data_IF_093541865246
#
_entry.id   IF_093541865246
#
_cell.length_a   1.000
_cell.length_b   1.000
_cell.length_c   1.000
_cell.angle_alpha   90.00
_cell.angle_beta   90.00
_cell.angle_gamma   90.00
#
_symmetry.space_group_name_H-M   'P 1'
#
loop_
_entity.id
_entity.type
_entity.pdbx_description
1 polymer ?
#
# COMPACT_ATOMS: atom_id res chain seq x y z
N UNK A 1 3.45 -21.34 -16.18
CA UNK A 1 4.48 -20.36 -15.92
C UNK A 1 5.25 -20.45 -16.98
N UNK A 2 5.76 -19.43 -17.77
CA UNK A 2 6.99 -19.45 -18.42
C UNK A 2 8.32 -19.73 -18.42
N UNK A 3 9.26 -20.49 -18.56
CA UNK A 3 10.72 -20.79 -17.59
C UNK A 3 11.61 -20.29 -18.81
N UNK A 4 11.70 -19.83 -20.18
CA UNK A 4 12.29 -19.14 -20.83
C UNK A 4 11.82 -17.58 -20.68
N UNK A 5 11.31 -17.12 -20.42
CA UNK A 5 11.10 -15.87 -20.70
C UNK A 5 10.13 -15.12 -19.77
N UNK A 6 10.84 -13.86 -18.99
CA UNK A 6 9.63 -13.18 -17.61
C UNK A 6 8.99 -11.63 -18.71
N UNK A 7 7.79 -12.08 -18.10
CA UNK A 7 6.85 -11.03 -19.10
C UNK A 7 7.26 -9.71 -19.28
N UNK A 8 7.75 -8.97 -20.19
CA UNK A 8 7.78 -7.63 -19.96
C UNK A 8 7.09 -6.61 -19.10
N UNK A 9 7.75 -5.67 -18.45
CA UNK A 9 7.20 -4.92 -17.32
C UNK A 9 6.80 -3.51 -18.20
N UNK A 10 5.61 -3.45 -18.36
CA UNK A 10 4.59 -2.55 -18.62
C UNK A 10 5.18 -1.28 -17.98
N UNK A 11 5.26 0.27 -18.45
CA UNK A 11 5.60 0.95 -17.74
C UNK A 11 4.12 2.13 -17.60
N UNK A 12 4.03 2.30 -16.69
CA UNK A 12 2.46 3.03 -16.23
C UNK A 12 2.71 4.55 -16.72
N UNK A 13 2.23 4.75 -17.52
CA UNK A 13 1.77 6.35 -17.80
C UNK A 13 1.59 7.23 -16.63
N UNK A 14 1.83 8.76 -16.58
CA UNK A 14 2.00 9.30 -15.13
C UNK A 14 0.34 10.11 -15.31
N UNK A 15 -0.53 10.13 -13.94
CA UNK A 15 -1.92 10.75 -13.96
C UNK A 15 -1.79 12.55 -14.36
N UNK A 16 -2.45 12.17 -14.98
CA UNK A 16 -3.15 13.51 -15.74
C UNK A 16 -3.42 14.79 -14.88
N UNK A 17 -3.63 14.35 -13.96
CA UNK A 17 -3.48 15.52 -12.99
C UNK A 17 -2.63 15.92 -12.18
N UNK A 18 -1.70 15.06 -11.70
CA UNK A 18 -0.81 15.31 -10.52
C UNK A 18 0.81 14.99 -11.16
N UNK A 19 0.46 14.79 -12.95
CA UNK A 19 2.10 14.32 -13.56
C UNK A 19 2.63 12.94 -12.54
N UNK A 20 1.97 12.41 -12.13
CA UNK A 20 2.86 11.22 -10.94
C UNK A 20 2.30 9.92 -11.93
N UNK A 21 3.29 9.02 -11.59
CA UNK A 21 3.17 7.54 -11.65
C UNK A 21 2.76 6.84 -11.10
N UNK A 22 2.89 7.16 -9.20
CA UNK A 22 2.62 6.76 -8.07
C UNK A 22 0.94 7.22 -7.97
N UNK A 23 0.57 8.05 -8.56
CA UNK A 23 -1.01 7.97 -8.59
C UNK A 23 -1.55 7.40 -9.46
N UNK A 24 -1.21 7.32 -11.07
CA UNK A 24 -1.56 6.49 -11.03
C UNK A 24 -1.43 4.55 -11.06
N UNK A 25 -0.31 4.57 -10.39
CA UNK A 25 -0.31 2.94 -10.22
C UNK A 25 -1.52 2.82 -8.72
N UNK A 26 -2.30 3.95 -8.29
CA UNK A 26 -2.87 3.99 -6.69
C UNK A 26 -3.91 3.69 -7.51
N UNK A 27 -4.69 4.61 -8.44
CA UNK A 27 -6.11 4.53 -9.23
C UNK A 27 -6.03 3.08 -9.64
N UNK A 28 -5.03 2.52 -10.53
CA UNK A 28 -5.22 0.99 -11.23
C UNK A 28 -5.10 0.08 -10.18
N UNK A 29 -4.74 0.21 -8.51
CA UNK A 29 -4.96 -0.85 -7.86
C UNK A 29 -6.59 -0.52 -6.70
N UNK A 30 -6.70 0.51 -6.93
CA UNK A 30 -8.15 1.23 -6.53
C UNK A 30 -9.39 0.46 -7.04
N UNK A 31 -9.27 0.63 -8.79
CA UNK A 31 -10.19 0.48 -9.28
C UNK A 31 -10.58 -0.78 -9.52
N UNK A 32 -11.88 -1.09 -9.28
CA UNK A 32 -12.31 -2.50 -9.57
C UNK A 32 -13.33 -2.62 -10.85
N UNK A 33 -13.38 -4.27 -11.47
CA UNK A 33 -13.81 -4.13 -12.73
C UNK A 33 -13.26 -3.65 -14.18
N UNK A 34 -11.98 -2.94 -13.98
CA UNK A 34 -11.40 -2.00 -14.58
C UNK A 34 -12.21 -0.83 -14.94
N UNK A 35 -12.84 -0.19 -13.77
CA UNK A 35 -13.60 1.01 -13.77
C UNK A 35 -12.64 2.15 -13.28
N UNK A 36 -12.16 2.17 -14.24
CA UNK A 36 -10.76 3.45 -14.69
C UNK A 36 -11.24 4.76 -14.06
N UNK A 37 -12.11 5.75 -14.56
CA UNK A 37 -12.96 6.42 -14.55
C UNK A 37 -13.43 6.81 -13.09
N UNK A 38 -13.70 5.83 -12.62
CA UNK A 38 -14.52 6.06 -10.97
C UNK A 38 -13.16 5.75 -9.82
N UNK A 39 -12.49 5.09 -10.45
CA UNK A 39 -11.45 4.51 -9.73
C UNK A 39 -10.70 6.60 -9.52
N UNK A 40 -10.43 7.30 -10.48
CA UNK A 40 -9.89 8.29 -10.84
C UNK A 40 -10.89 9.02 -10.20
N UNK A 41 -12.01 9.44 -10.15
CA UNK A 41 -13.28 10.53 -9.62
C UNK A 41 -13.07 10.46 -8.09
N UNK A 42 -13.07 8.61 -6.98
CA UNK A 42 -12.83 8.20 -6.04
C UNK A 42 -10.99 8.88 -5.52
N UNK A 43 -10.48 9.32 -6.26
CA UNK A 43 -9.07 9.38 -5.95
C UNK A 43 -9.04 10.90 -5.88
N UNK A 44 -9.44 12.08 -6.96
CA UNK A 44 -9.66 13.24 -6.60
C UNK A 44 -10.41 13.74 -5.90
N UNK A 45 -11.49 13.49 -5.66
CA UNK A 45 -12.62 13.89 -4.40
C UNK A 45 -11.81 13.74 -3.39
N UNK A 46 -10.73 12.28 -3.01
CA UNK A 46 -10.21 12.23 -1.82
C UNK A 46 -8.92 13.17 -1.81
N UNK A 47 -8.37 13.85 -2.22
CA UNK A 47 -7.55 14.32 -2.54
C UNK A 47 -7.89 15.97 -2.53
N UNK A 48 -8.75 16.32 -3.20
CA UNK A 48 -9.75 17.43 -2.75
C UNK A 48 -10.48 17.56 -0.90
N UNK A 49 -10.66 16.70 -0.43
CA UNK A 49 -10.94 16.57 0.72
C UNK A 49 -9.70 16.65 1.84
N UNK A 50 -8.91 16.06 1.50
CA UNK A 50 -7.44 16.09 2.42
C UNK A 50 -7.10 17.45 2.10
N UNK A 51 -7.04 18.10 0.94
CA UNK A 51 -6.70 19.49 0.91
C UNK A 51 -7.19 20.54 1.97
N UNK A 52 -8.84 20.38 1.83
CA UNK A 52 -9.79 21.13 2.63
C UNK A 52 -9.60 20.80 4.45
N UNK A 53 -9.38 19.55 4.69
CA UNK A 53 -9.28 19.48 5.73
C UNK A 53 -7.63 19.40 7.01
N UNK A 54 -6.54 19.66 6.22
CA UNK A 54 -5.46 19.60 5.90
C UNK A 54 -4.79 21.24 5.66
N UNK A 55 -5.30 21.74 4.65
CA UNK A 55 -5.03 22.85 4.11
C UNK A 55 -3.56 22.78 3.47
N UNK A 56 -3.03 21.17 2.99
CA UNK A 56 -1.91 20.71 2.65
C UNK A 56 -2.07 20.33 0.95
N UNK A 57 -1.53 20.25 0.16
CA UNK A 57 -1.68 19.98 -1.00
C UNK A 57 -1.98 18.10 -0.91
N UNK A 58 -2.92 17.75 -1.13
CA UNK A 58 -3.45 16.45 -1.01
C UNK A 58 -2.83 15.80 -1.72
N UNK A 59 -2.01 15.54 -2.42
CA UNK A 59 -1.22 14.64 -3.25
C UNK A 59 0.39 14.43 -2.22
N UNK A 60 0.55 15.71 -1.05
CA UNK A 60 1.54 15.62 -0.28
C UNK A 60 1.53 14.80 0.63
N UNK A 61 0.44 15.01 1.16
CA UNK A 61 -0.06 14.56 2.19
C UNK A 61 -0.10 12.88 1.90
N UNK A 62 -1.00 12.08 0.50
CA UNK A 62 -0.80 10.87 0.51
C UNK A 62 0.41 10.38 -0.07
N UNK A 63 1.85 10.77 -0.22
CA UNK A 63 2.81 10.87 -0.30
C UNK A 63 3.70 10.47 1.36
N UNK A 64 3.23 11.25 1.89
CA UNK A 64 3.77 11.09 3.16
C UNK A 64 3.03 10.24 3.76
N UNK A 65 1.74 9.92 3.56
CA UNK A 65 1.40 8.24 4.31
C UNK A 65 1.65 7.51 3.33
N UNK A 66 1.51 6.86 2.24
CA UNK A 66 2.53 5.92 1.64
C UNK A 66 4.04 5.34 1.98
N UNK A 67 4.59 6.66 2.05
CA UNK A 67 6.40 6.53 2.98
C UNK A 67 6.15 5.75 4.03
N UNK A 68 5.66 6.16 5.02
CA UNK A 68 5.09 6.05 6.29
C UNK A 68 4.34 4.49 6.56
N UNK A 69 3.68 3.68 5.50
CA UNK A 69 2.96 2.55 5.50
C UNK A 69 4.07 1.53 4.61
N UNK A 70 5.01 1.56 3.84
CA UNK A 70 6.39 1.49 3.71
C UNK A 70 6.86 0.04 4.65
N UNK A 71 6.30 -0.60 4.59
CA UNK A 71 7.50 -2.16 5.24
C UNK A 71 8.97 -2.33 4.86
N UNK A 72 9.32 -2.38 6.18
CA UNK A 72 11.26 -2.62 5.68
C UNK A 72 11.37 -4.28 5.19
N UNK A 73 10.47 -5.30 6.08
CA UNK A 73 10.33 -7.14 6.38
C UNK A 73 9.09 -7.28 6.15
N UNK A 74 8.81 -8.31 5.74
CA UNK A 74 7.56 -9.42 5.74
C UNK A 74 8.19 -10.49 6.36
N UNK A 75 7.12 -11.11 6.59
CA UNK A 75 7.20 -12.75 7.12
C UNK A 75 6.80 -13.57 5.83
N UNK A 76 7.68 -14.54 5.21
CA UNK A 76 7.28 -15.55 4.47
C UNK A 76 7.36 -17.11 5.14
N UNK A 77 6.14 -17.76 4.77
CA UNK A 77 6.59 -19.30 5.39
C UNK A 77 7.12 -19.89 4.36
N UNK A 78 7.92 -20.61 4.93
CA UNK A 78 9.05 -21.68 4.12
C UNK A 78 8.59 -23.29 4.97
N UNK A 79 8.80 -24.07 4.20
CA UNK A 79 8.83 -25.61 4.66
C UNK A 79 9.97 -26.44 4.43
N UNK A 80 10.77 -26.97 5.61
CA UNK A 80 11.86 -27.29 6.15
C UNK A 80 11.30 -28.18 6.63
N UNK A 81 11.80 -29.64 6.46
CA UNK A 81 11.90 -30.81 6.81
C UNK A 81 10.64 -31.59 7.70
N UNK A 82 9.64 -30.80 6.65
CA UNK A 82 8.31 -31.36 7.02
C UNK A 82 7.33 -29.96 7.81
N UNK A 83 8.07 -29.33 8.63
CA UNK A 83 7.51 -27.84 9.06
C UNK A 83 7.59 -26.65 8.61
N UNK A 84 6.83 -25.77 8.92
CA UNK A 84 6.49 -24.70 8.25
C UNK A 84 7.24 -23.68 8.77
N UNK A 85 7.89 -23.33 8.80
CA UNK A 85 8.27 -21.89 9.22
C UNK A 85 8.25 -20.34 8.85
N UNK A 86 7.82 -19.44 9.82
CA UNK A 86 7.80 -17.82 9.19
C UNK A 86 8.91 -17.22 8.86
N UNK A 87 9.80 -17.50 7.89
CA UNK A 87 10.69 -16.71 7.89
C UNK A 87 10.61 -15.08 7.77
N UNK A 88 11.57 -14.47 8.30
CA UNK A 88 11.37 -12.94 8.32
C UNK A 88 12.68 -12.25 7.46
N UNK A 89 11.88 -11.51 6.02
CA UNK A 89 12.56 -11.36 4.41
C UNK A 89 12.42 -9.53 4.22
N UNK A 90 13.73 -9.83 3.78
CA UNK A 90 13.67 -8.26 3.53
C UNK A 90 12.73 -7.72 2.22
N UNK A 91 11.81 -6.60 2.35
CA UNK A 91 10.89 -6.27 1.33
C UNK A 91 11.56 -5.50 0.49
N UNK A 92 12.09 -6.07 -1.15
CA UNK A 92 11.82 -5.30 -2.19
C UNK A 92 11.09 -3.74 -2.30
N UNK A 93 11.78 -2.53 -2.47
CA UNK A 93 11.77 -1.64 -2.73
C UNK A 93 10.07 -1.14 -3.74
N UNK A 94 10.24 -1.90 -4.96
CA UNK A 94 8.83 -1.99 -6.06
C UNK A 94 7.78 -2.35 -4.69
N UNK A 95 8.27 -3.56 -3.71
CA UNK A 95 7.09 -4.40 -3.11
C UNK A 95 6.47 -3.60 -2.03
N UNK A 96 7.36 -3.00 -1.21
CA UNK A 96 7.27 -1.95 -0.32
C UNK A 96 6.14 -1.30 -0.62
N UNK A 97 6.32 -0.39 -1.80
CA UNK A 97 5.05 0.48 -2.14
C UNK A 97 3.69 -0.30 -2.91
N UNK A 98 3.60 -1.32 -3.52
CA UNK A 98 2.67 -2.27 -3.22
C UNK A 98 1.85 -2.64 -2.29
N UNK A 99 2.73 -3.00 -1.33
CA UNK A 99 2.38 -3.24 -0.05
C UNK A 99 0.93 -1.91 0.66
N UNK A 100 2.25 -1.06 0.79
CA UNK A 100 1.45 0.34 1.25
C UNK A 100 0.21 0.69 0.74
N UNK A 101 0.59 0.61 -0.53
CA UNK A 101 -1.04 0.80 -1.14
C UNK A 101 -2.13 -0.20 -0.87
N UNK A 102 -2.07 -1.35 -1.07
CA UNK A 102 -2.99 -2.39 -0.84
C UNK A 102 -3.22 -2.47 0.84
N UNK A 103 -2.34 -2.19 1.62
CA UNK A 103 -3.03 -2.18 2.85
C UNK A 103 -3.74 -0.73 3.46
N UNK A 104 -3.22 0.48 2.38
CA UNK A 104 -4.39 1.82 2.22
C UNK A 104 -5.77 1.59 1.64
N UNK A 105 -6.22 0.83 0.81
CA UNK A 105 -7.51 0.65 0.10
C UNK A 105 -7.74 -0.34 0.87
N UNK A 106 -7.55 -1.48 1.64
CA UNK A 106 -8.02 -2.07 2.15
C UNK A 106 -8.60 -1.95 3.62
N UNK A 107 -7.78 -1.01 4.22
CA UNK A 107 -8.16 -0.24 5.45
C UNK A 107 -8.83 1.15 5.64
N UNK A 108 -8.75 1.62 4.08
CA UNK A 108 -9.88 2.76 3.97
C UNK A 108 -11.15 1.98 3.46
N UNK A 109 -11.58 0.54 3.21
CA UNK A 109 -12.79 0.33 2.77
C UNK A 109 -13.44 -0.18 3.88
N UNK A 110 -13.12 -0.40 5.15
CA UNK A 110 -13.44 -1.11 6.31
C UNK A 110 -13.66 -0.06 7.14
N UNK A 111 -13.36 1.47 6.51
CA UNK A 111 -14.28 2.38 7.54
C UNK A 111 -15.60 2.72 7.41
N UNK A 112 -15.98 3.88 8.40
CA UNK A 112 -17.57 3.80 8.23
C UNK A 112 -18.02 4.83 8.10
N UNK A 113 -17.67 6.01 7.20
CA UNK A 113 -17.68 6.95 6.56
C UNK A 113 -18.72 6.81 5.39
N UNK A 114 -19.55 7.52 4.47
CA UNK A 114 -20.45 7.28 3.58
C UNK A 114 -19.71 6.81 2.43
N UNK A 115 -19.09 7.39 1.72
CA UNK A 115 -18.39 7.75 0.60
C UNK A 115 -16.81 6.70 0.52
N UNK A 116 -16.71 6.14 -0.33
CA UNK A 116 -15.03 5.65 -1.03
C UNK A 116 -14.21 6.92 -0.64
N UNK A 117 -14.02 8.10 -1.12
CA UNK A 117 -13.48 9.34 -1.46
C UNK A 117 -13.60 9.78 0.66
N UNK A 118 -14.15 9.68 1.20
CA UNK A 118 -14.18 10.17 2.50
C UNK A 118 -13.24 9.19 3.25
N UNK A 119 -14.13 7.94 2.38
CA UNK A 119 -12.82 6.79 3.81
C UNK A 119 -11.18 6.18 3.33
N UNK A 120 -11.35 6.82 1.97
CA UNK A 120 -9.75 6.77 1.38
C UNK A 120 -9.11 8.82 2.62
N UNK A 121 -9.88 9.35 1.49
CA UNK A 121 -9.37 10.95 2.73
C UNK A 121 -8.81 10.25 4.39
N UNK A 122 -10.20 10.24 5.14
CA UNK A 122 -9.69 9.76 6.52
C UNK A 122 -8.27 9.15 6.64
N UNK A 123 -8.44 7.75 6.26
CA UNK A 123 -7.14 7.02 6.10
C UNK A 123 -5.93 7.95 5.74
N UNK A 124 -5.63 8.34 4.51
CA UNK A 124 -4.54 9.09 4.04
C UNK A 124 -4.50 9.77 5.55
N UNK A 125 -4.98 11.28 6.13
CA UNK A 125 -4.73 11.78 6.58
C UNK A 125 -3.98 11.19 8.14
N UNK A 126 -4.89 9.82 8.71
CA UNK A 126 -4.44 8.97 9.55
C UNK A 126 -2.96 8.60 9.36
N UNK A 127 -2.70 8.50 8.14
CA UNK A 127 -1.61 7.32 7.99
C UNK A 127 -0.83 8.52 8.10
N UNK A 128 -0.49 9.38 7.57
CA UNK A 128 0.26 11.06 7.08
C UNK A 128 0.66 10.93 8.27
N UNK A 129 0.17 11.20 10.12
CA UNK A 129 0.49 11.15 11.30
C UNK A 129 1.08 9.85 11.63
N UNK A 130 1.13 8.84 11.03
CA UNK A 130 1.69 7.59 11.64
C UNK A 130 0.72 6.63 12.62
N UNK A 131 -0.74 7.14 12.28
CA UNK A 131 -2.29 6.55 12.77
C UNK A 131 -2.95 5.92 11.87
N UNK A 132 -3.69 5.35 12.05
CA UNK A 132 -4.58 4.42 11.64
C UNK A 132 -4.41 2.69 11.87
N UNK A 133 -5.81 2.01 10.91
CA UNK A 133 -5.55 0.50 11.00
C UNK A 133 -4.41 0.64 9.70
N UNK A 134 -3.98 1.38 8.78
CA UNK A 134 -3.02 0.58 8.12
C UNK A 134 -1.32 0.64 8.82
N UNK A 135 -1.26 2.00 9.10
CA UNK A 135 -0.18 1.59 10.22
C UNK A 135 0.12 0.59 11.08
N UNK A 136 -1.30 0.31 11.95
CA UNK A 136 -1.18 -0.66 13.19
C UNK A 136 -0.55 -2.35 11.80
N UNK A 137 -1.17 -2.63 11.14
CA UNK A 137 -0.86 -3.45 10.21
C UNK A 137 0.82 -3.77 9.58
N UNK A 138 1.36 -2.58 9.51
CA UNK A 138 2.67 -2.65 9.22
C UNK A 138 3.23 -2.44 10.00
N UNK A 139 2.93 -1.98 11.40
CA UNK A 139 3.86 -2.48 13.06
C UNK A 139 3.64 -3.95 13.04
N UNK A 140 2.19 -4.78 13.29
CA UNK A 140 1.78 -5.90 13.41
C UNK A 140 3.19 -6.92 12.51
N UNK A 141 2.99 -6.40 11.23
CA UNK A 141 3.81 -7.04 10.19
C UNK A 141 5.17 -6.95 10.96
N UNK A 142 5.96 -6.03 11.10
CA UNK A 142 7.15 -5.94 11.51
C UNK A 142 7.18 -6.60 12.94
N UNK A 143 6.51 -6.43 14.03
CA UNK A 143 5.79 -7.04 14.72
C UNK A 143 6.34 -9.21 14.97
N UNK A 144 5.60 -9.35 13.76
CA UNK A 144 6.05 -10.82 13.55
C UNK A 144 7.27 -11.23 13.07
N UNK A 145 7.74 -10.13 12.06
CA UNK A 145 9.26 -10.31 11.78
C UNK A 145 9.78 -10.57 12.85
N UNK A 146 9.91 -9.71 14.03
CA UNK A 146 10.62 -9.77 14.78
C UNK A 146 10.87 -10.87 15.53
N UNK A 147 9.41 -10.97 16.27
CA UNK A 147 9.42 -12.31 17.13
C UNK A 147 9.56 -13.88 15.76
N UNK A 148 9.87 -13.73 15.00
CA UNK A 148 10.49 -15.33 13.99
C UNK A 148 11.57 -14.81 13.54
N UNK A 149 12.67 -13.88 14.48
CA UNK A 149 13.98 -13.19 13.91
C UNK A 149 14.79 -14.41 14.17
N UNK A 150 14.72 -15.21 14.69
CA UNK A 150 15.48 -16.81 15.04
C UNK A 150 15.60 -17.64 13.65
N UNK A 151 14.66 -17.62 13.24
CA UNK A 151 14.38 -18.41 11.76
C UNK A 151 15.30 -17.58 10.84
N UNK A 152 15.57 -16.93 10.80
CA UNK A 152 16.10 -15.69 9.61
C UNK A 152 17.31 -16.33 8.74
N UNK A 153 18.12 -17.68 9.32
CA UNK A 153 18.81 -18.66 8.73
C UNK A 153 18.28 -19.29 7.99
N UNK A 154 17.01 -19.39 8.13
CA UNK A 154 16.15 -20.24 6.92
C UNK A 154 15.47 -19.86 5.93
N UNK A 155 16.19 -18.62 5.93
CA UNK A 155 15.92 -17.26 4.63
C UNK A 155 16.79 -17.83 2.95
N UNK A 156 16.28 -18.06 2.03
CA UNK A 156 16.62 -18.20 0.62
C UNK A 156 17.35 -17.09 -0.04
#
# INVERSE_FOLDING_TARGET
MSRRARAVKRTVLPDARYDSQTVSKFINVLMYQGKKSTGENIFYGAMDLVESRTSQPGVNVFKQALQNLKPVVEVKSRRVGGATYQVPVEVRPERRTALAMRWLILYSRERTEKSMAEKLAAEVISASKGEGNAIKKKEDTHRMAEANKAFAHYRW
#
